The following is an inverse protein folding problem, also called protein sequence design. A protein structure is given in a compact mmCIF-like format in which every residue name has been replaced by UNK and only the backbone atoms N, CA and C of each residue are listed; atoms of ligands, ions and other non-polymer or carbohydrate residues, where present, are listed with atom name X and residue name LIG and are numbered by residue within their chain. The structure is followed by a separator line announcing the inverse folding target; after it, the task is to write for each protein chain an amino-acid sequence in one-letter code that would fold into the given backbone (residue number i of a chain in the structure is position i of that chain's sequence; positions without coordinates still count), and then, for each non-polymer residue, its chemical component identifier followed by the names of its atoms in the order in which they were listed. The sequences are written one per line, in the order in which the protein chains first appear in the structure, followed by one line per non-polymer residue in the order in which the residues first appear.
data_IF_035911268960
#
_entry.id   IF_035911268960
#
_cell.length_a   1.000
_cell.length_b   1.000
_cell.length_c   1.000
_cell.angle_alpha   90.00
_cell.angle_beta   90.00
_cell.angle_gamma   90.00
#
_symmetry.space_group_name_H-M   'P 1'
#
loop_
_entity.id
_entity.type
_entity.pdbx_description
1 polymer ?
#
# COMPACT_ATOMS: atom_id res chain seq x y z
N UNK A 1 12.83 34.74 9.24
CA UNK A 1 12.94 33.41 8.64
C UNK A 1 12.22 33.42 8.54
N UNK A 2 11.31 33.54 7.39
CA UNK A 2 9.51 33.18 6.94
C UNK A 2 9.84 31.62 6.45
N UNK A 3 9.43 30.54 7.09
CA UNK A 3 9.09 29.47 6.42
C UNK A 3 7.90 30.21 5.14
N UNK A 4 8.40 30.04 3.99
CA UNK A 4 6.79 29.38 3.41
C UNK A 4 5.82 28.53 3.24
N UNK A 5 5.24 29.24 3.36
CA UNK A 5 3.87 28.01 3.72
C UNK A 5 3.81 27.37 2.28
N UNK A 6 3.59 26.61 1.52
CA UNK A 6 2.95 26.00 0.39
C UNK A 6 2.08 26.81 -0.12
N UNK A 7 1.89 27.70 -1.04
CA UNK A 7 0.37 28.28 -1.47
C UNK A 7 -0.71 27.28 -1.05
N UNK A 8 -2.23 27.89 -0.94
CA UNK A 8 -3.31 26.99 -0.99
C UNK A 8 -3.74 26.47 -1.38
N UNK A 9 -3.67 26.63 -2.64
CA UNK A 9 -3.98 25.98 -3.83
C UNK A 9 -3.65 24.20 -4.49
N UNK A 10 -2.14 24.57 -3.54
CA UNK A 10 -1.89 22.15 -3.33
C UNK A 10 -2.55 22.07 -2.21
N UNK A 11 -3.66 22.80 -1.51
CA UNK A 11 -4.59 22.13 -0.90
C UNK A 11 -5.25 21.18 -1.93
N UNK A 12 -4.35 20.16 -2.37
CA UNK A 12 -5.47 18.84 -3.04
C UNK A 12 -6.26 18.33 -2.11
N UNK A 13 -7.65 19.12 -2.60
CA UNK A 13 -8.67 18.83 -1.52
C UNK A 13 -9.08 17.34 -1.03
N UNK A 14 -8.56 17.14 -0.06
CA UNK A 14 -7.93 15.46 0.48
C UNK A 14 -8.91 14.67 -0.61
N UNK A 15 -8.19 13.99 -1.31
CA UNK A 15 -8.92 13.23 -2.71
C UNK A 15 -9.98 12.41 -1.97
N UNK A 16 -11.18 12.52 -1.92
CA UNK A 16 -12.02 12.25 -1.54
C UNK A 16 -12.03 10.84 -1.26
N UNK A 17 -11.96 10.68 -0.48
CA UNK A 17 -11.66 8.69 -0.27
C UNK A 17 -12.75 8.40 -0.53
N UNK A 18 -12.08 7.64 -1.65
CA UNK A 18 -13.81 6.09 -1.86
C UNK A 18 -14.13 5.35 -0.78
N UNK A 19 -15.92 5.82 -0.46
CA UNK A 19 -16.50 4.96 0.78
C UNK A 19 -15.94 3.44 0.52
N UNK A 20 -15.49 2.77 -0.12
CA UNK A 20 -15.04 1.72 -0.07
C UNK A 20 -13.70 1.60 -0.07
N UNK A 21 -13.00 2.70 0.49
CA UNK A 21 -11.35 2.56 0.52
C UNK A 21 -11.02 1.31 1.35
N UNK A 22 -11.54 1.29 2.53
CA UNK A 22 -11.24 -0.26 3.00
C UNK A 22 -11.54 -1.33 2.62
N UNK A 23 -12.55 -1.49 1.51
CA UNK A 23 -12.32 -2.71 0.55
C UNK A 23 -11.31 -2.79 -0.34
N UNK A 24 -10.69 -1.43 -0.66
CA UNK A 24 -9.59 -1.18 -1.74
C UNK A 24 -8.20 -1.48 -1.29
N UNK A 25 -8.30 -0.97 -0.22
CA UNK A 25 -7.01 -1.06 0.71
C UNK A 25 -6.77 -2.37 1.30
N UNK A 26 -7.91 -3.72 1.23
CA UNK A 26 -7.68 -4.98 1.69
C UNK A 26 -7.49 -5.65 0.02
N UNK A 27 -7.56 -5.15 -0.90
CA UNK A 27 -7.07 -5.96 -2.17
C UNK A 27 -5.86 -5.49 -2.52
N UNK A 28 -5.41 -4.11 -2.41
CA UNK A 28 -4.12 -3.46 -2.08
C UNK A 28 -3.28 -4.52 -1.41
N UNK A 29 -3.43 -4.82 -0.54
CA UNK A 29 -2.36 -5.87 0.48
C UNK A 29 -2.94 -7.04 0.27
N UNK A 30 -3.91 -7.20 -0.78
CA UNK A 30 -4.00 -9.13 -1.31
C UNK A 30 -2.90 -8.98 -2.58
N UNK A 31 -2.79 -8.03 -3.35
CA UNK A 31 -2.22 -7.64 -4.43
C UNK A 31 -1.03 -7.53 -3.96
N UNK A 32 -0.08 -6.83 -2.71
CA UNK A 32 1.21 -6.93 -2.52
C UNK A 32 1.85 -8.72 -1.66
N UNK A 33 0.49 -9.44 -1.97
CA UNK A 33 0.88 -10.19 -0.60
C UNK A 33 1.82 -10.15 0.37
N UNK A 34 1.15 -9.47 1.40
CA UNK A 34 1.38 -8.91 2.38
C UNK A 34 1.03 -9.06 3.73
N UNK A 35 1.61 -9.44 5.29
CA UNK A 35 0.68 -9.37 6.22
C UNK A 35 -0.17 -7.66 6.19
N UNK A 36 -0.83 -7.55 7.07
CA UNK A 36 -1.21 -5.91 7.77
C UNK A 36 0.12 -5.76 8.22
N UNK A 37 1.02 -6.09 9.04
CA UNK A 37 1.92 -5.93 9.93
C UNK A 37 3.24 -5.18 9.00
N UNK A 38 3.27 -6.12 8.13
CA UNK A 38 4.47 -5.69 7.29
C UNK A 38 3.59 -4.53 6.34
N UNK A 39 2.62 -4.57 5.41
CA UNK A 39 2.07 -3.14 5.00
C UNK A 39 2.13 -2.29 5.85
N UNK A 40 1.90 -1.83 7.21
CA UNK A 40 2.01 -0.43 8.30
C UNK A 40 3.78 -0.30 8.17
N UNK A 41 4.85 -1.27 8.15
CA UNK A 41 5.80 -1.54 7.99
C UNK A 41 6.34 -1.00 7.32
N UNK A 42 6.12 -0.92 6.18
CA UNK A 42 6.22 -0.72 4.67
C UNK A 42 6.27 0.98 4.36
N UNK A 43 5.01 1.20 5.33
CA UNK A 43 4.55 2.71 5.04
C UNK A 43 4.70 3.41 6.11
N UNK A 44 5.04 3.05 6.89
CA UNK A 44 6.13 3.77 8.73
C UNK A 44 4.31 3.87 9.41
N UNK A 45 3.69 3.48 8.97
CA UNK A 45 2.36 3.88 10.06
C UNK A 45 2.26 2.79 11.25
N UNK A 46 1.59 3.28 12.09
CA UNK A 46 1.03 1.83 13.24
C UNK A 46 0.41 1.20 12.93
N UNK A 47 0.46 -0.17 13.38
CA UNK A 47 -0.64 -1.26 13.09
C UNK A 47 -2.08 -0.65 13.32
N UNK A 48 -2.17 -0.24 14.55
CA UNK A 48 -3.49 0.13 15.16
C UNK A 48 -4.17 1.66 14.29
N UNK A 49 -3.87 2.47 13.28
CA UNK A 49 -3.49 3.05 12.85
C UNK A 49 -4.67 2.33 11.44
N UNK A 50 -3.70 1.43 10.97
CA UNK A 50 -4.23 0.33 9.80
C UNK A 50 -5.42 -0.01 10.11
N UNK A 51 -5.11 -0.65 11.03
CA UNK A 51 -7.05 -0.96 11.79
C UNK A 51 -7.69 -0.14 11.77
N UNK A 52 -7.58 1.02 12.06
CA UNK A 52 -8.87 1.61 12.18
C UNK A 52 -8.97 2.09 10.58
N UNK A 53 -7.92 1.94 9.69
CA UNK A 53 -8.51 2.34 8.25
C UNK A 53 -8.92 0.60 7.69
N UNK A 54 -9.12 -0.13 8.28
CA UNK A 54 -9.99 -1.17 8.03
C UNK A 54 -11.62 -1.33 8.39
N UNK A 55 -11.55 -0.23 9.28
CA UNK A 55 -12.58 -0.21 9.46
C UNK A 55 -13.17 1.53 9.32
N UNK A 56 -13.03 1.54 8.07
CA UNK A 56 -13.51 3.37 7.22
C UNK A 56 -13.17 3.99 7.90
N UNK A 57 -11.84 4.38 8.74
CA UNK A 57 -11.49 5.83 9.37
C UNK A 57 -10.53 5.98 8.18
N UNK A 58 -10.66 7.42 8.20
CA UNK A 58 -9.42 8.08 7.14
C UNK A 58 -8.12 7.57 7.59
N UNK A 59 -7.18 7.70 6.53
CA UNK A 59 -5.60 7.94 6.92
C UNK A 59 -5.48 9.22 6.85
N UNK A 60 -4.28 9.54 7.81
CA UNK A 60 -3.50 10.86 7.73
C UNK A 60 -3.20 11.39 6.09
N UNK A 61 -2.75 12.70 5.86
CA UNK A 61 -2.41 12.84 4.67
C UNK A 61 -0.63 12.34 4.44
N UNK A 62 0.15 12.57 5.64
CA UNK A 62 0.93 11.63 5.59
C UNK A 62 0.87 9.96 5.04
N UNK A 63 0.26 9.52 5.83
CA UNK A 63 0.21 7.80 5.49
C UNK A 63 -0.65 7.33 4.51
N UNK A 64 -1.46 8.55 3.88
CA UNK A 64 -2.06 7.82 2.27
C UNK A 64 -1.34 8.50 1.03
N UNK A 65 -0.22 9.34 1.62
CA UNK A 65 0.85 9.49 0.63
C UNK A 65 2.09 8.58 0.66
N UNK A 66 2.25 8.01 1.91
CA UNK A 66 2.97 6.80 1.92
C UNK A 66 2.35 5.59 1.19
N UNK A 67 1.23 5.51 1.50
CA UNK A 67 0.27 4.57 0.50
C UNK A 67 0.30 4.93 -0.60
N UNK A 68 0.15 5.99 -1.58
CA UNK A 68 0.56 6.32 -3.04
C UNK A 68 1.73 6.01 -3.29
N UNK A 69 2.74 6.15 -2.67
CA UNK A 69 4.59 6.44 -3.10
C UNK A 69 4.28 4.87 -3.05
N UNK A 70 3.67 3.83 -2.23
CA UNK A 70 3.68 1.95 -2.06
C UNK A 70 3.06 1.84 -3.59
N UNK A 71 1.84 2.31 -4.21
CA UNK A 71 1.20 1.97 -4.56
C UNK A 71 1.43 2.14 -5.95
N UNK A 72 2.18 3.23 -6.67
CA UNK A 72 2.62 3.88 -7.62
C UNK A 72 3.98 2.50 -8.39
N UNK A 73 4.64 2.33 -7.18
CA UNK A 73 5.45 0.94 -7.19
C UNK A 73 4.92 -0.21 -7.66
N UNK A 74 3.70 0.00 -7.81
CA UNK A 74 3.14 -1.58 -8.47
C UNK A 74 2.38 -1.29 -9.60
N UNK A 75 2.32 -2.17 -10.40
CA UNK A 75 1.73 -1.71 -12.44
C UNK A 75 0.06 -1.56 -11.30
N UNK A 76 -0.73 -0.93 -12.17
CA UNK A 76 -2.03 -0.63 -11.53
C UNK A 76 -2.20 -0.70 -9.68
N UNK A 77 -1.50 -0.62 -9.11
CA UNK A 77 -1.66 -0.32 -7.76
C UNK A 77 -2.30 1.23 -7.35
N UNK A 78 -2.20 2.29 -7.55
CA UNK A 78 -3.01 3.30 -7.86
C UNK A 78 -4.04 3.37 -8.00
N UNK A 79 -4.33 2.46 -9.22
CA UNK A 79 -5.91 2.33 -9.41
C UNK A 79 -6.40 1.45 -8.39
N UNK A 80 -5.81 0.19 -8.18
CA UNK A 80 -6.30 -0.12 -7.06
C UNK A 80 -7.06 0.52 -5.72
N UNK A 81 -5.99 1.31 -5.46
CA UNK A 81 -6.33 2.29 -3.84
C UNK A 81 -7.85 3.13 -4.74
N UNK A 82 -7.06 3.75 -5.39
CA UNK A 82 -8.10 4.97 -5.89
C UNK A 82 -9.30 4.86 -7.08
N UNK A 83 -9.39 3.94 -7.63
CA UNK A 83 -10.21 3.60 -8.90
C UNK A 83 -9.75 3.90 -10.20
N UNK A 84 -10.29 3.98 -11.18
CA UNK A 84 -10.03 4.10 -12.89
C UNK A 84 -9.85 5.72 -12.83
N UNK A 85 -9.92 6.30 -12.00
CA UNK A 85 -9.49 7.74 -11.95
C UNK A 85 -8.23 7.98 -11.74
N UNK A 86 -7.34 7.35 -11.04
CA UNK A 86 -6.05 7.36 -10.46
C UNK A 86 -4.86 7.48 -11.34
N UNK A 87 -5.19 6.98 -12.04
CA UNK A 87 -4.33 5.86 -12.86
C UNK A 87 -3.50 7.06 -14.62
N UNK A 88 -4.09 8.42 -14.28
CA UNK A 88 -3.83 9.50 -15.63
C UNK A 88 -2.80 10.10 -15.51
N UNK A 89 -1.56 9.44 -14.61
CA UNK A 89 -0.48 10.57 -14.34
C UNK A 89 0.40 9.24 -14.66
N UNK A 90 0.58 8.16 -15.19
CA UNK A 90 2.09 7.28 -15.42
C UNK A 90 3.09 7.47 -15.50
N UNK A 91 4.29 7.39 -14.48
CA UNK A 91 5.38 7.34 -14.90
C UNK A 91 5.83 5.79 -14.27
N UNK A 92 6.70 5.12 -15.16
CA UNK A 92 7.32 4.02 -15.10
C UNK A 92 8.39 4.18 -13.96
N UNK A 93 8.46 3.43 -13.05
CA UNK A 93 9.47 3.14 -12.54
C UNK A 93 9.50 1.78 -12.23
N UNK A 94 10.44 1.45 -12.72
CA UNK A 94 11.30 -0.15 -13.06
C UNK A 94 12.10 -0.53 -11.33
N UNK A 95 11.30 -1.41 -10.49
CA UNK A 95 12.17 -1.97 -9.26
C UNK A 95 11.51 -3.20 -9.29
N UNK A 96 12.82 -4.60 -9.23
CA UNK A 96 13.07 -5.65 -9.15
C UNK A 96 13.23 -5.56 -7.26
N UNK A 97 12.24 -7.04 -7.03
CA UNK A 97 11.78 -7.39 -4.94
C UNK A 97 13.71 -7.61 -5.08
N UNK A 98 14.39 -7.19 -3.77
CA UNK A 98 15.31 -7.35 -3.36
C UNK A 98 15.34 -8.90 -2.41
N UNK A 99 14.46 -9.78 -2.57
CA UNK A 99 13.94 -10.89 -2.04
C UNK A 99 12.72 -11.74 -2.64
N UNK A 100 13.27 -12.52 -3.29
CA UNK A 100 12.44 -13.65 -3.93
C UNK A 100 12.70 -14.75 -2.78
N UNK A 101 11.63 -15.04 -1.68
CA UNK A 101 11.64 -16.12 -0.82
C UNK A 101 11.33 -17.21 -1.52
N UNK A 102 12.38 -18.18 -1.44
CA UNK A 102 12.50 -19.32 -2.74
C UNK A 102 11.09 -20.34 -2.37
N UNK A 103 10.90 -20.61 -3.05
CA UNK A 103 9.61 -21.86 -2.88
C UNK A 103 10.08 -23.01 -1.73
N UNK A 104 9.67 -23.41 -1.04
CA UNK A 104 9.47 -24.13 0.09
C UNK A 104 9.47 -25.51 -0.51
N UNK A 105 9.86 -25.89 -1.17
CA UNK A 105 9.35 -28.03 -1.64
C UNK A 105 8.93 -28.62 -1.02
N UNK A 106 7.53 -28.92 -1.92
CA UNK A 106 6.88 -30.27 -1.47
C UNK A 106 7.99 -31.44 -1.95
N UNK A 107 8.27 -32.26 -1.28
CA UNK A 107 8.83 -33.70 -1.33
C UNK A 107 8.54 -34.42 0.40
N UNK A 108 7.39 -35.22 0.20
CA UNK A 108 7.63 -36.55 0.03
C UNK A 108 8.33 -37.23 1.68
N UNK A 109 7.93 -37.80 2.31
CA UNK A 109 7.59 -39.21 2.33
C UNK A 109 8.56 -40.26 2.49
N UNK A 110 8.74 -40.95 3.70
CA UNK A 110 8.99 -42.24 4.02
C UNK A 110 10.88 -42.06 3.86
N UNK A 111 11.39 -42.36 5.64
CA UNK A 111 12.40 -43.40 5.83
C UNK A 111 12.68 -43.58 7.23
N UNK A 112 12.43 -44.54 7.51
CA UNK A 112 12.25 -45.62 8.64
C UNK A 112 13.66 -45.40 9.55
N UNK A 113 13.52 -45.21 11.70
CA UNK A 113 14.04 -45.28 12.08
C UNK A 113 14.86 -46.86 12.15
N UNK A 114 16.19 -46.74 12.11
CA UNK A 114 16.67 -48.57 12.89
C UNK A 114 17.78 -47.10 13.85
#
# INVERSE_FOLDING_TARGET
MIRRLPPPELLIEAPFLPDDFPRRLLRFKEALDVSWDVLATCIGADPRQVWRWREGTKPSGDSLYALFLLADRQPGGVRLLLGEDGDRGRHPVIWLPADRAAPGEQAGEDTRWR
#
